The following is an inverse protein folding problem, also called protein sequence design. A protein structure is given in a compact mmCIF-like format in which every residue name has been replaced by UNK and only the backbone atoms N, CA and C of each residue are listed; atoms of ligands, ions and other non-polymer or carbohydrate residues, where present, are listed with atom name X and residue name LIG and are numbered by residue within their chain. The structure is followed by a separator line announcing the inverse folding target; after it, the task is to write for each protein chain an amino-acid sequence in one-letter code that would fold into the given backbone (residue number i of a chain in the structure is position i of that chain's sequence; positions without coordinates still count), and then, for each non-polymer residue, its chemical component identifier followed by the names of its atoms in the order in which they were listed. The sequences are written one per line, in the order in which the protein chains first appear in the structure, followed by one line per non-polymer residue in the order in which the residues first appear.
data_IF_845746127957
#
_entry.id   IF_845746127957
#
_cell.length_a   1.000
_cell.length_b   1.000
_cell.length_c   1.000
_cell.angle_alpha   90.00
_cell.angle_beta   90.00
_cell.angle_gamma   90.00
#
_symmetry.space_group_name_H-M   'P 1'
#
loop_
_entity.id
_entity.type
_entity.pdbx_description
1 polymer ?
#
# COMPACT_ATOMS: atom_id res chain seq x y z
N UNK A 1 16.35 -4.09 5.69
CA UNK A 1 14.81 -5.03 5.31
C UNK A 1 14.55 -6.29 5.62
N UNK A 2 13.18 -6.07 6.12
CA UNK A 2 13.08 -7.71 6.49
C UNK A 2 12.80 -8.55 5.91
N UNK A 3 12.79 -10.14 6.24
CA UNK A 3 12.42 -10.96 5.71
C UNK A 3 11.06 -10.58 5.20
N UNK A 4 10.47 -10.28 6.21
CA UNK A 4 8.56 -9.75 5.30
C UNK A 4 8.35 -8.89 4.10
N UNK A 5 9.70 -8.05 4.34
CA UNK A 5 9.60 -6.96 3.30
C UNK A 5 10.18 -7.65 2.11
N UNK A 6 11.10 -8.28 2.15
CA UNK A 6 11.71 -9.38 1.03
C UNK A 6 10.59 -10.28 0.28
N UNK A 7 9.74 -10.99 1.52
CA UNK A 7 8.85 -11.81 0.66
C UNK A 7 7.91 -10.84 -0.21
N UNK A 8 7.22 -9.94 0.20
CA UNK A 8 6.20 -9.25 -0.25
C UNK A 8 6.50 -8.34 -1.60
N UNK A 9 8.12 -7.84 -1.37
CA UNK A 9 8.82 -7.64 -2.85
C UNK A 9 8.55 -8.97 -4.02
N UNK A 10 9.17 -9.60 -3.45
CA UNK A 10 9.53 -10.71 -4.01
C UNK A 10 7.77 -11.57 -4.90
N UNK A 11 6.71 -11.20 -3.77
CA UNK A 11 5.10 -11.57 -4.25
C UNK A 11 4.76 -11.17 -5.63
N UNK A 12 5.60 -9.62 -5.21
CA UNK A 12 4.85 -8.88 -6.45
C UNK A 12 6.13 -9.06 -7.77
N UNK A 13 6.73 -9.10 -7.37
CA UNK A 13 8.35 -9.13 -8.63
C UNK A 13 7.45 -10.14 -9.42
N UNK A 14 7.50 -11.67 -8.83
CA UNK A 14 7.33 -12.60 -9.23
C UNK A 14 6.26 -13.16 -8.52
N UNK A 15 5.15 -13.09 -8.99
CA UNK A 15 3.60 -13.40 -8.46
C UNK A 15 3.35 -15.13 -8.41
N UNK A 16 3.88 -15.84 -9.89
CA UNK A 16 3.79 -17.17 -10.02
C UNK A 16 5.59 -18.20 -9.37
N UNK A 17 6.26 -17.29 -9.07
CA UNK A 17 7.52 -17.80 -8.10
C UNK A 17 7.46 -18.33 -6.83
N UNK A 18 8.12 -19.19 -6.72
CA UNK A 18 8.70 -19.90 -5.77
C UNK A 18 10.31 -19.37 -5.13
N UNK A 19 9.96 -18.80 -4.40
CA UNK A 19 11.32 -18.21 -3.80
C UNK A 19 11.63 -18.67 -1.69
N UNK A 20 13.02 -18.45 -2.07
CA UNK A 20 13.49 -18.90 -0.36
C UNK A 20 14.85 -17.59 -0.17
N UNK A 21 13.97 -17.07 1.19
CA UNK A 21 14.41 -16.10 1.59
C UNK A 21 15.44 -16.89 2.47
N UNK A 22 16.71 -16.10 3.13
CA UNK A 22 17.51 -16.81 3.76
C UNK A 22 19.04 -17.10 3.60
N UNK A 23 19.21 -16.62 2.11
CA UNK A 23 20.86 -17.41 1.55
C UNK A 23 21.14 -18.88 0.93
N UNK A 24 19.90 -19.33 0.92
CA UNK A 24 19.93 -20.54 -0.11
C UNK A 24 18.82 -20.18 -1.58
N UNK A 25 19.46 -19.49 -2.15
CA UNK A 25 18.81 -19.27 -3.80
C UNK A 25 19.00 -20.58 -4.53
N UNK A 26 18.38 -20.75 -4.29
CA UNK A 26 17.16 -21.98 -5.68
C UNK A 26 16.82 -21.22 -6.75
N UNK A 27 17.56 -20.67 -7.65
CA UNK A 27 17.15 -20.01 -9.14
C UNK A 27 15.58 -20.79 -9.78
N UNK A 28 14.78 -20.58 -9.28
CA UNK A 28 13.46 -20.79 -10.12
C UNK A 28 13.34 -19.76 -11.80
N UNK A 29 14.02 -20.63 -12.71
CA UNK A 29 14.93 -21.06 -14.06
C UNK A 29 16.42 -19.84 -13.74
N UNK A 30 17.22 -20.82 -13.89
CA UNK A 30 18.63 -20.44 -13.98
C UNK A 30 19.28 -19.03 -15.03
N UNK A 31 18.17 -18.40 -15.52
CA UNK A 31 18.24 -17.19 -16.21
C UNK A 31 17.29 -15.58 -15.96
N UNK A 32 16.65 -16.40 -14.80
CA UNK A 32 16.20 -15.14 -13.90
C UNK A 32 17.28 -14.09 -12.72
N UNK A 33 17.87 -13.00 -12.93
CA UNK A 33 18.36 -12.60 -12.36
C UNK A 33 17.67 -12.37 -11.28
N UNK A 34 18.82 -11.99 -9.91
CA UNK A 34 18.16 -11.61 -8.43
C UNK A 34 18.18 -10.17 -9.31
N UNK A 35 16.82 -9.18 -8.73
CA UNK A 35 16.25 -8.46 -8.49
C UNK A 35 17.04 -7.42 -7.24
N UNK A 36 17.56 -6.49 -7.54
CA UNK A 36 18.72 -5.64 -7.28
C UNK A 36 17.57 -4.65 -5.85
N UNK A 37 18.16 -3.78 -5.07
CA UNK A 37 17.98 -3.39 -3.91
C UNK A 37 17.20 -2.27 -5.05
N UNK A 38 16.92 -1.05 -5.58
CA UNK A 38 16.41 -0.20 -6.41
C UNK A 38 14.98 -1.06 -6.80
N UNK A 39 15.13 -2.19 -7.33
CA UNK A 39 13.95 -2.73 -8.14
C UNK A 39 12.95 -3.44 -6.46
N UNK A 40 13.91 -3.85 -5.58
CA UNK A 40 13.04 -4.14 -4.75
C UNK A 40 12.46 -3.00 -3.77
N UNK A 41 13.03 -2.22 -3.76
CA UNK A 41 12.56 -1.06 -2.63
C UNK A 41 11.33 -0.35 -3.48
N UNK A 42 11.22 -0.38 -5.17
CA UNK A 42 10.30 0.26 -5.44
C UNK A 42 8.99 -0.86 -5.84
N UNK A 43 9.53 -2.11 -5.45
CA UNK A 43 8.50 -3.28 -5.58
C UNK A 43 7.61 -3.16 -3.94
N UNK A 44 8.98 -2.34 -2.81
CA UNK A 44 7.92 -2.52 -1.66
C UNK A 44 7.05 -0.74 -1.30
N UNK A 45 7.54 -0.24 -2.23
CA UNK A 45 6.75 1.16 -2.20
C UNK A 45 5.12 1.21 -3.23
N UNK A 46 5.45 -0.21 -4.12
CA UNK A 46 4.11 0.09 -4.43
C UNK A 46 3.24 -1.06 -3.84
N UNK A 47 3.51 -2.08 -3.06
CA UNK A 47 3.10 -2.26 -1.82
C UNK A 47 2.36 -1.92 -1.04
N UNK A 48 3.07 -1.03 -0.46
CA UNK A 48 2.71 -0.36 0.53
C UNK A 48 1.71 0.83 0.39
N UNK A 49 1.72 1.42 -1.30
CA UNK A 49 1.05 2.20 -1.55
C UNK A 49 -0.54 1.49 -2.08
N UNK A 50 -0.61 0.38 -2.69
CA UNK A 50 -1.59 -0.65 -2.53
C UNK A 50 -2.55 -0.89 -0.87
N UNK A 51 -1.36 -1.17 -0.25
CA UNK A 51 -2.53 -1.60 0.96
C UNK A 51 -2.50 0.13 1.72
N UNK A 52 -2.09 1.01 1.60
CA UNK A 52 -2.76 2.11 2.29
C UNK A 52 -3.98 2.52 1.09
N UNK A 53 -3.86 2.09 -0.60
CA UNK A 53 -5.46 2.84 -0.80
C UNK A 53 -6.46 2.49 -0.78
N UNK A 54 -5.92 0.41 -0.30
CA UNK A 54 -7.28 -0.21 0.33
C UNK A 54 -7.98 -0.21 1.50
N UNK A 55 -6.39 -0.06 2.54
CA UNK A 55 -7.35 0.77 3.75
C UNK A 55 -7.95 2.20 4.07
N UNK A 56 -7.68 2.67 3.10
CA UNK A 56 -8.31 4.68 2.76
C UNK A 56 -9.82 4.18 2.46
N UNK A 57 -9.56 3.35 1.49
CA UNK A 57 -11.00 2.99 0.84
C UNK A 57 -12.04 2.71 1.41
N UNK A 58 -11.60 1.50 1.97
CA UNK A 58 -12.35 0.38 2.77
C UNK A 58 -12.94 1.34 4.32
N UNK A 59 -11.82 2.45 4.80
CA UNK A 59 -12.42 3.42 5.94
C UNK A 59 -13.26 4.30 5.11
N UNK A 60 -13.16 5.00 4.67
CA UNK A 60 -13.87 6.29 4.64
C UNK A 60 -15.33 6.06 4.45
N UNK A 61 -15.89 7.39 4.11
CA UNK A 61 -17.49 7.51 4.52
C UNK A 61 -18.06 7.30 2.92
N UNK A 62 -19.34 6.00 2.59
CA UNK A 62 -19.25 6.26 1.50
C UNK A 62 -19.32 7.80 0.48
N UNK A 63 -18.92 7.96 -0.96
CA UNK A 63 -18.72 8.58 -1.98
C UNK A 63 -19.96 9.50 -1.89
N UNK A 64 -20.92 8.95 -1.47
CA UNK A 64 -22.62 9.70 -1.76
C UNK A 64 -22.77 10.78 -0.59
N UNK A 65 -22.16 10.41 0.53
CA UNK A 65 -22.46 10.92 2.05
C UNK A 65 -21.43 12.13 1.94
N UNK A 66 -20.28 11.62 1.55
CA UNK A 66 -19.41 13.03 1.13
C UNK A 66 -19.84 14.03 0.29
N UNK A 67 -20.42 13.60 -0.98
CA UNK A 67 -20.80 14.63 -1.99
C UNK A 67 -22.27 15.59 -1.30
N UNK A 68 -22.92 14.44 -0.79
CA UNK A 68 -24.33 15.53 0.09
C UNK A 68 -23.38 16.50 1.53
N UNK A 69 -22.27 16.08 2.08
CA UNK A 69 -21.94 17.20 3.16
C UNK A 69 -21.17 18.47 2.42
N UNK A 70 -20.43 18.17 1.14
CA UNK A 70 -19.96 19.44 0.06
C UNK A 70 -21.06 19.87 0.06
N UNK A 71 -22.58 19.60 -0.19
CA UNK A 71 -23.69 20.50 -0.97
C UNK A 71 -24.38 21.10 0.07
N UNK A 72 -24.35 20.44 1.54
CA UNK A 72 -24.99 20.73 2.39
C UNK A 72 -24.17 22.22 3.30
N UNK A 73 -22.88 21.93 2.82
CA UNK A 73 -21.72 22.63 3.09
C UNK A 73 -22.25 23.15 4.91
N UNK A 74 -21.25 24.51 5.40
CA UNK A 74 -21.62 24.68 6.99
C UNK A 74 -20.94 23.25 7.98
N UNK A 75 -21.40 23.25 8.74
CA UNK A 75 -21.16 22.49 9.84
C UNK A 75 -21.19 20.85 9.45
N UNK A 76 -22.18 20.48 8.35
CA UNK A 76 -21.69 19.41 7.86
C UNK A 76 -20.34 18.70 7.30
N UNK A 77 -20.22 19.53 6.07
CA UNK A 77 -19.01 20.03 5.73
C UNK A 77 -17.72 19.76 6.69
N UNK A 78 -17.77 20.37 7.54
CA UNK A 78 -17.19 20.26 8.52
C UNK A 78 -16.77 19.06 9.30
N UNK A 79 -18.12 18.53 9.26
CA UNK A 79 -17.51 16.69 10.21
C UNK A 79 -17.22 15.65 9.31
N UNK A 80 -17.78 15.93 7.96
CA UNK A 80 -17.25 15.52 6.99
C UNK A 80 -15.34 15.27 6.84
N UNK A 81 -14.97 16.48 7.05
CA UNK A 81 -13.57 16.60 6.83
C UNK A 81 -12.83 16.14 8.24
N UNK A 82 -13.21 16.34 9.27
CA UNK A 82 -12.82 15.75 10.42
C UNK A 82 -12.70 14.16 10.41
N UNK A 83 -14.43 13.35 9.69
CA UNK A 83 -13.77 11.58 9.13
C UNK A 83 -12.57 11.89 8.59
N UNK A 84 -12.68 12.30 7.31
CA UNK A 84 -11.77 12.11 6.24
C UNK A 84 -10.38 12.42 6.95
N UNK A 85 -9.96 13.19 8.04
CA UNK A 85 -9.02 13.62 8.57
C UNK A 85 -8.81 12.50 9.30
N UNK A 86 -9.23 12.09 10.29
CA UNK A 86 -9.50 11.11 10.65
C UNK A 86 -8.81 9.36 10.76
N UNK A 87 -9.26 9.23 8.85
CA UNK A 87 -8.97 8.24 8.38
C UNK A 87 -7.80 7.89 7.74
N UNK A 88 -7.58 9.59 7.41
CA UNK A 88 -6.10 9.83 6.77
C UNK A 88 -5.10 10.00 7.89
N UNK A 89 -5.40 10.32 9.12
CA UNK A 89 -4.52 9.75 10.38
C UNK A 89 -4.00 8.42 10.61
N UNK A 90 -5.06 7.57 10.33
CA UNK A 90 -5.30 5.94 11.19
C UNK A 90 -4.68 5.51 9.73
N UNK A 91 -4.39 6.14 8.55
CA UNK A 91 -3.66 5.20 7.22
C UNK A 91 -2.87 6.38 6.69
N UNK A 92 -1.98 6.56 6.94
CA UNK A 92 -0.98 7.63 6.43
C UNK A 92 -0.42 6.89 5.04
N UNK A 93 -0.14 7.85 4.29
CA UNK A 93 0.69 7.39 2.84
C UNK A 93 2.33 6.77 3.20
N UNK A 94 2.47 5.98 2.21
CA UNK A 94 3.84 5.57 2.64
C UNK A 94 5.17 6.06 2.80
N UNK A 95 4.84 7.15 2.22
CA UNK A 95 6.05 8.10 1.94
C UNK A 95 5.82 9.31 2.56
N UNK A 96 4.46 9.80 3.81
CA UNK A 96 4.47 10.93 4.43
C UNK A 96 5.13 10.52 5.96
N UNK A 97 5.97 10.02 6.12
CA UNK A 97 6.79 9.74 7.35
C UNK A 97 8.33 10.52 7.19
#
# INVERSE_FOLDING_TARGET
MTTEQLAAAMAYLYPSGGYIIDGLVIHMDENVPSPDAETIASALNTVAGLTYQEQRRQAYPPIGDQLDAIWKGGLARADMQAQIEAVKAAYPKPNEV
#
